data_IF_142703222438
#
_entry.id   IF_142703222438
#
_cell.length_a   1.000
_cell.length_b   1.000
_cell.length_c   1.000
_cell.angle_alpha   90.00
_cell.angle_beta   90.00
_cell.angle_gamma   90.00
#
_symmetry.space_group_name_H-M   'P 1'
#
loop_
_entity.id
_entity.type
_entity.pdbx_description
1 polymer ?
#
# COMPACT_ATOMS: atom_id res chain seq x y z
N UNK A 1 -7.73 -5.17 -22.75
CA UNK A 1 -8.82 -6.42 -23.13
C UNK A 1 -10.10 -5.92 -23.43
N UNK A 2 -10.74 -6.83 -24.45
CA UNK A 2 -12.30 -6.12 -24.20
C UNK A 2 -12.88 -7.38 -23.31
N UNK A 3 -13.80 -7.06 -22.91
CA UNK A 3 -14.82 -7.86 -21.74
C UNK A 3 -16.08 -8.65 -22.51
N UNK A 4 -16.74 -9.36 -22.42
CA UNK A 4 -17.49 -10.33 -23.12
C UNK A 4 -18.22 -10.21 -21.98
N UNK A 5 -20.37 -10.85 -21.49
CA UNK A 5 -20.79 -11.24 -21.04
C UNK A 5 -19.97 -13.00 -20.32
N UNK A 6 -19.93 -13.01 -19.15
CA UNK A 6 -19.74 -14.13 -18.90
C UNK A 6 -18.50 -14.08 -17.45
N UNK A 7 -17.89 -12.94 -17.98
CA UNK A 7 -16.09 -12.50 -17.37
C UNK A 7 -16.82 -11.92 -16.07
N UNK A 8 -15.46 -12.23 -15.19
CA UNK A 8 -15.86 -12.32 -13.77
C UNK A 8 -14.95 -11.06 -13.67
N UNK A 9 -15.13 -9.64 -13.02
CA UNK A 9 -14.03 -8.33 -12.82
C UNK A 9 -14.42 -7.84 -11.78
N UNK A 10 -13.40 -7.83 -11.26
CA UNK A 10 -13.24 -6.52 -9.92
C UNK A 10 -13.16 -4.80 -10.63
N UNK A 11 -14.36 -4.44 -10.12
CA UNK A 11 -14.11 -3.20 -10.02
C UNK A 11 -13.25 -1.79 -9.39
N UNK A 12 -12.67 -1.18 -9.75
CA UNK A 12 -11.15 -0.64 -8.88
C UNK A 12 -11.73 1.07 -8.58
N UNK A 13 -12.85 0.74 -8.55
CA UNK A 13 -14.12 2.06 -8.43
C UNK A 13 -14.71 2.25 -6.65
N UNK A 14 -14.57 3.38 -6.55
CA UNK A 14 -15.40 2.95 -4.95
C UNK A 14 -16.52 2.37 -5.13
N UNK A 15 -17.30 1.97 -4.08
CA UNK A 15 -18.92 1.71 -4.24
C UNK A 15 -19.46 2.80 -3.65
N UNK A 16 -19.32 3.98 -3.24
CA UNK A 16 -19.62 5.21 -3.12
C UNK A 16 -19.82 6.15 -4.35
N UNK A 17 -19.17 5.41 -5.52
CA UNK A 17 -19.28 6.01 -6.86
C UNK A 17 -19.88 4.74 -7.70
N UNK A 18 -20.51 3.95 -7.26
CA UNK A 18 -20.71 2.65 -7.76
C UNK A 18 -22.18 2.48 -7.61
N UNK A 19 -23.26 3.48 -9.23
CA UNK A 19 -24.78 2.30 -8.96
C UNK A 19 -24.86 1.27 -8.72
N UNK A 20 -24.88 0.75 -7.63
CA UNK A 20 -25.47 -0.49 -7.07
C UNK A 20 -26.87 -0.60 -6.80
N UNK A 21 -27.40 -1.53 -7.11
CA UNK A 21 -28.86 -2.03 -6.95
C UNK A 21 -28.72 -3.39 -5.69
N UNK A 22 -28.66 -3.88 -4.50
CA UNK A 22 -28.68 -4.70 -4.10
C UNK A 22 -30.08 -5.69 -3.81
N UNK A 23 -30.37 -6.87 -4.36
CA UNK A 23 -31.80 -7.04 -4.37
C UNK A 23 -31.24 -8.48 -3.04
N UNK A 24 -30.43 -9.27 -2.60
CA UNK A 24 -30.29 -10.31 -1.68
C UNK A 24 -28.96 -10.07 -1.33
N UNK A 25 -28.89 -10.26 0.15
CA UNK A 25 -27.90 -10.22 0.96
C UNK A 25 -27.64 -11.71 1.00
N UNK A 26 -26.56 -12.30 1.00
CA UNK A 26 -26.47 -13.89 1.14
C UNK A 26 -25.58 -14.02 2.14
N UNK A 27 -24.45 -13.01 2.31
CA UNK A 27 -23.70 -13.78 3.81
C UNK A 27 -22.91 -12.19 3.63
N UNK A 28 -22.69 -12.00 5.27
CA UNK A 28 -21.77 -11.18 5.49
C UNK A 28 -20.57 -11.59 6.13
N UNK A 29 -19.47 -11.25 6.01
CA UNK A 29 -18.01 -11.88 6.25
C UNK A 29 -17.23 -10.79 7.00
N UNK A 30 -17.64 -10.72 8.38
CA UNK A 30 -17.40 -9.91 9.03
C UNK A 30 -15.67 -9.66 9.33
N UNK A 31 -14.94 -10.94 9.33
CA UNK A 31 -13.32 -11.10 9.31
C UNK A 31 -12.58 -10.58 8.26
N UNK A 32 -13.89 -10.46 7.37
CA UNK A 32 -13.02 -10.35 5.70
C UNK A 32 -13.27 -8.79 5.18
N UNK A 33 -14.31 -8.12 5.85
CA UNK A 33 -14.53 -6.74 5.61
C UNK A 33 -15.65 -6.98 4.37
N UNK A 34 -16.05 -7.92 4.22
CA UNK A 34 -17.19 -8.52 2.81
C UNK A 34 -18.32 -8.90 2.80
N UNK A 35 -18.99 -8.34 1.85
CA UNK A 35 -20.53 -8.44 1.84
C UNK A 35 -20.78 -9.72 0.28
N UNK A 36 -21.09 -10.79 0.38
CA UNK A 36 -21.54 -11.49 -0.79
C UNK A 36 -23.31 -10.99 -1.05
N UNK A 37 -23.61 -10.38 -2.18
CA UNK A 37 -24.79 -9.94 -2.49
C UNK A 37 -25.23 -10.64 -3.61
N UNK A 38 -26.77 -10.74 -3.83
CA UNK A 38 -27.20 -10.80 -5.50
C UNK A 38 -27.64 -9.47 -5.85
N UNK A 39 -27.64 -8.55 -7.06
CA UNK A 39 -27.46 -7.12 -7.16
C UNK A 39 -26.82 -7.28 -8.72
N UNK A 40 -27.38 -5.49 -9.26
CA UNK A 40 -26.55 -5.27 -10.58
C UNK A 40 -26.27 -3.80 -10.30
N UNK A 41 -25.06 -3.89 -10.90
CA UNK A 41 -24.18 -2.48 -10.89
C UNK A 41 -23.96 -2.18 -11.91
N UNK A 42 -23.94 -1.18 -12.24
CA UNK A 42 -23.66 0.18 -13.67
C UNK A 42 -22.14 0.43 -13.95
N UNK A 43 -21.69 -0.26 -14.31
CA UNK A 43 -19.82 0.39 -14.92
C UNK A 43 -19.98 1.60 -15.67
N UNK A 44 -19.29 2.27 -15.90
CA UNK A 44 -19.44 3.25 -17.01
C UNK A 44 -17.50 3.21 -17.78
N UNK A 45 -17.67 2.91 -19.18
CA UNK A 45 -16.57 2.96 -19.65
C UNK A 45 -15.25 3.44 -19.61
N UNK A 46 -15.18 5.07 -18.37
CA UNK A 46 -14.22 5.48 -18.06
C UNK A 46 -14.24 4.79 -16.48
N UNK A 47 -14.84 4.00 -15.93
CA UNK A 47 -14.68 2.81 -14.98
C UNK A 47 -13.37 2.24 -14.73
N UNK A 48 -13.01 2.27 -13.23
CA UNK A 48 -11.37 1.31 -13.99
C UNK A 48 -12.36 0.29 -13.18
N UNK A 49 -11.74 -1.11 -13.94
CA UNK A 49 -11.43 -2.25 -13.81
C UNK A 49 -10.82 -3.37 -14.01
N UNK A 50 -10.40 -4.49 -13.86
CA UNK A 50 -10.17 -5.62 -13.68
C UNK A 50 -10.27 -6.90 -14.11
N UNK A 51 -10.40 -7.61 -15.35
CA UNK A 51 -10.45 -8.85 -15.56
C UNK A 51 -10.00 -9.62 -14.74
N UNK A 52 -10.97 -10.78 -13.70
CA UNK A 52 -9.69 -11.64 -12.85
C UNK A 52 -9.32 -12.55 -13.55
N UNK A 53 -8.10 -12.52 -13.51
CA UNK A 53 -7.14 -14.10 -14.19
C UNK A 53 -7.80 -15.33 -13.74
N UNK A 54 -7.64 -15.83 -14.54
CA UNK A 54 -8.05 -17.73 -14.52
C UNK A 54 -7.13 -18.64 -14.18
N UNK A 55 -5.30 -17.76 -13.90
CA UNK A 55 -4.77 -18.57 -13.77
C UNK A 55 -4.43 -18.47 -12.20
N UNK A 56 -5.46 -17.48 -11.02
CA UNK A 56 -5.19 -17.24 -9.83
C UNK A 56 -6.40 -17.24 -9.25
N UNK A 57 -6.84 -18.10 -7.68
CA UNK A 57 -7.45 -17.84 -6.77
C UNK A 57 -8.35 -16.56 -7.00
N UNK A 58 -9.57 -16.46 -6.96
CA UNK A 58 -10.27 -15.37 -6.51
C UNK A 58 -10.52 -14.28 -5.86
N UNK A 59 -10.25 -15.02 -4.42
CA UNK A 59 -9.88 -13.96 -3.38
C UNK A 59 -8.49 -13.55 -3.13
N UNK A 60 -7.58 -14.48 -3.75
CA UNK A 60 -6.11 -13.87 -3.73
C UNK A 60 -6.63 -13.07 -4.94
N UNK A 61 -6.80 -12.61 -5.81
CA UNK A 61 -7.02 -12.09 -6.91
C UNK A 61 -7.41 -10.70 -6.01
N UNK A 62 -8.70 -10.69 -5.77
CA UNK A 62 -9.44 -9.37 -5.18
C UNK A 62 -8.48 -8.83 -4.19
N UNK A 63 -7.98 -9.66 -3.20
CA UNK A 63 -7.12 -9.06 -1.99
C UNK A 63 -6.12 -8.20 -2.79
N UNK A 64 -5.49 -8.68 -4.01
CA UNK A 64 -4.10 -8.13 -4.22
C UNK A 64 -4.90 -6.61 -4.63
N UNK A 65 -5.85 -6.73 -5.76
CA UNK A 65 -6.58 -5.34 -6.07
C UNK A 65 -7.06 -4.49 -5.50
N UNK A 66 -7.69 -5.00 -4.46
CA UNK A 66 -7.62 -4.03 -3.15
C UNK A 66 -6.80 -2.73 -2.95
N UNK A 67 -5.75 -3.08 -3.29
CA UNK A 67 -4.46 -2.63 -2.58
C UNK A 67 -3.25 -1.83 -3.58
N UNK A 68 -4.06 -2.28 -4.83
CA UNK A 68 -3.12 -1.90 -6.69
C UNK A 68 -2.29 -0.74 -6.62
N UNK A 69 -3.23 0.01 -6.19
CA UNK A 69 -2.44 1.17 -6.04
C UNK A 69 -1.13 1.79 -5.50
N UNK A 70 -1.17 0.92 -4.17
CA UNK A 70 0.18 1.10 -3.47
C UNK A 70 1.40 0.60 -4.06
N UNK A 71 1.63 -0.48 -4.06
CA UNK A 71 3.11 -1.02 -5.05
C UNK A 71 3.14 -0.36 -6.40
N UNK A 72 1.88 -0.05 -7.30
CA UNK A 72 2.08 0.49 -8.56
C UNK A 72 2.75 2.42 -8.15
N UNK A 73 2.57 2.95 -7.34
CA UNK A 73 2.90 4.35 -6.91
C UNK A 73 4.63 3.84 -6.36
N UNK A 74 4.57 3.30 -5.63
CA UNK A 74 5.98 2.82 -5.06
C UNK A 74 7.19 2.53 -6.38
N UNK A 75 6.26 2.09 -7.44
CA UNK A 75 7.16 1.79 -8.42
C UNK A 75 6.97 2.95 -9.12
N UNK A 76 6.51 4.27 -9.11
CA UNK A 76 6.59 5.52 -9.90
C UNK A 76 7.88 6.23 -8.72
N UNK A 77 7.58 6.44 -7.80
CA UNK A 77 8.29 7.16 -6.73
C UNK A 77 9.56 7.09 -6.07
N UNK A 78 9.73 5.90 -6.23
CA UNK A 78 11.18 4.89 -5.84
C UNK A 78 12.19 5.04 -7.08
N UNK A 79 13.50 5.73 -6.37
CA UNK A 79 14.44 5.95 -7.74
C UNK A 79 16.09 4.73 -6.67
N UNK A 80 16.66 3.99 -7.73
CA UNK A 80 17.53 3.75 -7.39
C UNK A 80 18.18 4.53 -6.87
N UNK A 81 19.39 3.83 -5.59
CA UNK A 81 19.48 4.35 -4.76
C UNK A 81 19.04 5.36 -3.72
N UNK A 82 17.68 5.32 -3.37
CA UNK A 82 16.72 6.08 -2.35
C UNK A 82 16.83 4.82 -0.98
N UNK A 83 16.79 6.00 -0.23
CA UNK A 83 16.37 5.86 1.20
C UNK A 83 14.87 5.38 1.64
N UNK A 84 14.05 4.29 1.38
CA UNK A 84 13.20 4.27 1.81
C UNK A 84 12.09 3.76 2.74
N UNK A 85 11.45 4.65 3.46
CA UNK A 85 10.88 4.05 4.61
C UNK A 85 9.27 3.91 4.43
N UNK A 86 8.95 2.68 4.57
CA UNK A 86 7.34 1.95 4.71
C UNK A 86 6.57 1.74 6.23
N UNK A 87 5.93 2.76 6.43
CA UNK A 87 5.13 2.48 7.91
C UNK A 87 3.98 1.80 7.65
N UNK A 88 3.46 0.74 8.15
CA UNK A 88 3.00 -0.67 7.97
C UNK A 88 3.78 -1.72 7.42
N UNK A 89 4.84 -1.81 7.03
CA UNK A 89 5.65 -2.74 6.42
C UNK A 89 5.10 -4.06 6.26
N UNK A 90 4.35 -4.73 6.95
CA UNK A 90 3.49 -6.45 7.63
C UNK A 90 2.38 -6.10 7.15
N UNK A 91 1.60 -5.45 6.62
CA UNK A 91 0.06 -4.89 6.26
C UNK A 91 0.25 -5.34 4.74
N UNK A 92 -1.13 -5.42 4.21
CA UNK A 92 -1.24 -6.24 2.87
C UNK A 92 -0.61 -5.00 1.90
N UNK A 93 -0.86 -3.95 1.64
CA UNK A 93 -0.14 -2.57 0.70
C UNK A 93 1.24 -3.14 1.29
N UNK A 94 2.14 -3.32 2.77
CA UNK A 94 3.00 -3.07 3.35
C UNK A 94 4.04 -3.97 2.58
N UNK A 95 3.61 -5.40 2.66
CA UNK A 95 4.58 -6.39 1.92
C UNK A 95 4.61 -6.27 0.46
N UNK A 96 3.87 -5.51 -0.40
CA UNK A 96 3.71 -5.29 -2.04
C UNK A 96 4.86 -4.23 -2.23
N UNK A 97 4.66 -3.27 -1.38
CA UNK A 97 5.70 -1.97 -1.07
C UNK A 97 6.74 -2.21 -0.74
N UNK A 98 7.38 -3.06 0.13
CA UNK A 98 8.32 -3.42 0.36
C UNK A 98 9.14 -4.33 -1.20
N UNK A 99 8.43 -4.64 -1.42
CA UNK A 99 8.94 -5.90 -2.82
C UNK A 99 9.09 -4.99 -3.72
N UNK A 100 8.40 -4.11 -4.52
CA UNK A 100 8.63 -3.16 -5.24
C UNK A 100 9.67 -1.93 -4.85
N UNK A 101 9.86 -1.56 -3.26
CA UNK A 101 10.98 -0.55 -3.05
C UNK A 101 12.01 -1.07 -3.00
N UNK A 102 12.38 -2.26 -2.83
CA UNK A 102 13.49 -2.86 -3.01
C UNK A 102 14.41 -3.20 -4.13
N UNK A 103 13.31 -3.58 -5.31
CA UNK A 103 13.55 -3.41 -7.13
C UNK A 103 14.15 -2.79 -7.03
N UNK A 104 13.21 -1.08 -6.81
CA UNK A 104 13.09 -0.18 -7.52
C UNK A 104 14.77 1.00 -6.80
N UNK A 105 14.65 0.80 -5.73
CA UNK A 105 15.97 1.46 -4.52
C UNK A 105 17.31 0.72 -4.77
N UNK A 106 17.27 -0.70 -5.63
CA UNK A 106 18.31 -1.44 -5.89
C UNK A 106 19.50 -1.55 -5.01
N UNK A 107 20.45 -2.03 -5.48
CA UNK A 107 21.26 -2.36 -4.56
C UNK A 107 22.21 -0.96 -3.72
N UNK A 108 21.92 -0.24 -4.31
CA UNK A 108 22.57 1.64 -3.41
C UNK A 108 21.78 2.03 -2.75
N UNK A 109 20.30 1.84 -2.64
CA UNK A 109 19.36 2.02 -1.78
C UNK A 109 19.25 1.66 -0.53
N UNK A 110 18.07 1.87 0.48
CA UNK A 110 17.85 0.80 1.75
C UNK A 110 16.49 1.00 2.06
N UNK A 111 15.94 -0.51 2.26
CA UNK A 111 14.14 -0.12 2.69
C UNK A 111 14.19 -0.27 4.43
N UNK A 112 13.55 0.40 4.58
CA UNK A 112 13.54 -0.05 6.38
C UNK A 112 11.60 -0.15 6.60
N UNK A 113 11.19 -0.88 7.16
CA UNK A 113 9.99 -1.05 7.25
C UNK A 113 10.00 -0.56 8.38
N UNK A 114 8.33 -0.01 8.68
CA UNK A 114 8.13 0.69 10.20
C UNK A 114 6.92 -0.40 10.49
N UNK A 115 7.18 -1.28 11.86
CA UNK A 115 6.13 -2.32 12.58
C UNK A 115 5.71 -2.23 13.70
N UNK A 116 4.37 -2.64 14.05
CA UNK A 116 4.57 -2.53 16.23
C UNK A 116 4.91 -4.25 17.14
N UNK A 117 4.79 -5.16 16.01
CA UNK A 117 5.11 -5.89 16.19
C UNK A 117 6.31 -6.99 15.96
N UNK A 118 7.56 -7.45 16.72
CA UNK A 118 8.41 -7.84 16.21
C UNK A 118 8.59 -9.25 15.56
N UNK A 119 7.39 -10.10 15.39
CA UNK A 119 7.08 -11.16 14.94
C UNK A 119 6.85 -10.54 13.44
N UNK A 120 6.85 -9.87 12.95
CA UNK A 120 6.79 -9.32 12.10
C UNK A 120 8.14 -9.49 11.00
N UNK A 121 9.38 -9.23 12.17
CA UNK A 121 10.66 -8.97 11.02
C UNK A 121 10.68 -9.62 10.01
N UNK A 122 10.80 -11.30 10.31
CA UNK A 122 11.15 -11.90 9.14
C UNK A 122 10.14 -11.80 7.90
N UNK A 123 8.92 -11.66 7.91
CA UNK A 123 7.80 -11.51 6.72
C UNK A 123 8.54 -9.58 6.42
N UNK A 124 8.53 -8.80 6.92
CA UNK A 124 9.56 -7.41 6.30
C UNK A 124 10.90 -7.96 5.47
N UNK A 125 11.36 -8.70 6.28
CA UNK A 125 12.95 -8.99 5.96
C UNK A 125 12.76 -9.76 4.48
N UNK A 126 12.01 -10.80 4.68
CA UNK A 126 11.45 -11.74 3.13
C UNK A 126 10.98 -11.29 2.18
N UNK A 127 10.03 -10.35 2.57
CA UNK A 127 9.56 -9.18 1.39
C UNK A 127 9.97 -8.16 0.46
N UNK A 128 11.68 -7.97 1.35
CA UNK A 128 12.73 -6.66 0.72
C UNK A 128 12.56 -5.47 1.60
N UNK A 129 12.46 -5.93 3.01
CA UNK A 129 13.36 -4.41 4.19
C UNK A 129 14.70 -4.76 4.08
N UNK A 130 15.19 -4.05 4.18
CA UNK A 130 16.88 -4.63 4.57
C UNK A 130 16.84 -3.73 5.82
N UNK A 131 16.00 -3.15 6.56
CA UNK A 131 16.01 -3.24 7.99
C UNK A 131 14.75 -3.12 8.48
N UNK A 132 14.18 -3.18 9.95
CA UNK A 132 13.21 -3.02 10.59
C UNK A 132 12.81 -2.45 11.59
N UNK A 133 12.50 -1.03 11.83
CA UNK A 133 12.00 -0.21 12.97
C UNK A 133 10.99 -0.93 13.74
N UNK A 134 10.99 -1.31 15.03
CA UNK A 134 9.91 -1.47 15.74
C UNK A 134 9.24 -0.39 16.67
N UNK A 135 8.18 0.12 16.02
CA UNK A 135 8.10 1.36 16.50
C UNK A 135 6.00 1.63 16.83
N UNK A 136 5.50 1.78 17.57
CA UNK A 136 4.00 2.44 17.12
C UNK A 136 4.28 3.11 15.96
N UNK A 137 3.10 3.71 14.70
CA UNK A 137 3.14 4.51 13.61
C UNK A 137 2.42 6.00 13.78
N UNK A 138 2.49 5.78 14.94
CA UNK A 138 1.83 7.92 15.36
C UNK A 138 2.99 7.96 16.64
N UNK A 139 4.20 6.99 16.61
CA UNK A 139 5.44 7.77 17.68
C UNK A 139 6.12 8.71 16.21
N UNK A 140 5.93 10.03 16.81
CA UNK A 140 6.91 10.49 15.05
C UNK A 140 8.79 10.35 15.98
N UNK A 141 8.58 10.46 17.29
CA UNK A 141 10.57 10.62 17.97
C UNK A 141 11.34 9.26 17.71
N UNK A 142 10.34 7.71 18.18
CA UNK A 142 10.94 6.72 18.08
C UNK A 142 11.53 6.52 16.54
N UNK A 143 10.44 6.73 15.38
CA UNK A 143 10.73 6.82 14.07
C UNK A 143 11.40 7.82 13.14
N UNK A 144 12.11 8.76 13.71
CA UNK A 144 12.08 10.05 13.11
C UNK A 144 13.55 9.78 13.47
N UNK A 145 14.04 9.08 14.83
CA UNK A 145 15.77 8.86 15.69
C UNK A 145 15.79 7.20 14.78
N UNK A 146 14.98 6.63 14.90
CA UNK A 146 15.75 5.50 14.43
C UNK A 146 15.83 4.89 12.86
N UNK A 147 15.34 6.10 12.22
CA UNK A 147 15.49 6.68 10.33
C UNK A 147 16.31 7.21 10.16
N UNK A 148 16.64 8.09 11.39
CA UNK A 148 18.27 8.78 11.78
C UNK A 148 19.31 7.95 11.37
N UNK A 149 19.36 6.98 12.59
CA UNK A 149 20.20 6.04 13.19
C UNK A 149 20.51 5.16 11.69
N UNK A 150 19.92 4.65 11.35
CA UNK A 150 19.96 3.25 10.36
C UNK A 150 20.27 4.35 8.68
N UNK A 151 20.45 5.53 8.61
CA UNK A 151 20.83 6.18 7.44
C UNK A 151 21.57 7.26 7.63
N UNK A 152 22.81 7.57 8.83
CA UNK A 152 23.25 7.81 8.92
C UNK A 152 23.09 9.24 9.05
N UNK A 153 21.82 9.75 9.49
CA UNK A 153 21.51 11.11 9.41
C UNK A 153 20.59 12.02 8.31
N UNK A 154 21.33 10.75 7.51
CA UNK A 154 20.54 11.26 6.35
C UNK A 154 19.16 11.45 5.94
N UNK A 155 18.45 10.76 6.26
CA UNK A 155 16.85 10.80 6.08
C UNK A 155 16.39 9.62 5.16
N UNK A 156 15.30 9.74 5.05
CA UNK A 156 14.30 8.89 3.61
C UNK A 156 14.28 9.63 2.64
N UNK A 157 14.71 9.77 1.25
CA UNK A 157 14.40 9.89 0.49
C UNK A 157 12.55 10.02 -0.30
N UNK A 158 12.18 8.73 -0.32
CA UNK A 158 10.74 8.52 -0.33
C UNK A 158 10.20 7.85 0.85
N UNK A 159 8.73 8.11 1.90
CA UNK A 159 8.20 7.61 2.76
C UNK A 159 6.95 7.28 2.39
N UNK A 160 6.57 5.63 2.16
CA UNK A 160 5.56 5.51 2.01
C UNK A 160 4.50 5.02 3.43
N UNK A 161 3.66 5.70 3.80
CA UNK A 161 2.57 5.57 4.35
C UNK A 161 1.35 4.85 4.17
N UNK A 162 0.61 3.10 4.02
CA UNK A 162 0.02 2.37 4.44
C UNK A 162 -0.90 1.87 5.45
N UNK A 163 -0.34 2.92 6.36
CA UNK A 163 -1.46 2.14 7.98
C UNK A 163 -2.98 2.94 7.80
N UNK A 164 -3.49 2.11 8.40
CA UNK A 164 -5.38 2.54 8.35
C UNK A 164 -5.87 2.88 9.37
N UNK A 165 -4.89 4.18 10.55
CA UNK A 165 -5.15 4.22 11.35
C UNK A 165 -4.81 5.73 11.35
N UNK A 166 -5.90 6.34 12.13
CA UNK A 166 -4.96 7.93 12.73
C UNK A 166 -3.81 8.67 12.66
N UNK A 167 -3.45 9.51 12.81
CA UNK A 167 -2.39 10.32 13.92
C UNK A 167 -1.10 9.86 13.22
N UNK A 168 -0.69 9.28 12.03
CA UNK A 168 0.91 8.85 11.64
C UNK A 168 0.96 9.92 10.61
N UNK A 169 0.57 11.32 10.07
CA UNK A 169 1.27 12.18 9.19
C UNK A 169 2.23 12.88 9.44
N UNK A 170 2.30 13.09 11.17
CA UNK A 170 3.38 13.99 11.60
C UNK A 170 4.98 12.73 11.70
N UNK A 171 4.71 11.72 12.41
CA UNK A 171 5.88 10.52 12.00
C UNK A 171 6.29 10.09 10.80
N UNK A 172 5.51 10.20 9.80
CA UNK A 172 5.53 9.97 8.33
C UNK A 172 6.52 11.44 7.45
N UNK A 173 6.19 12.49 8.15
CA UNK A 173 6.72 13.60 7.80
C UNK A 173 7.99 13.60 8.53
N UNK A 174 8.25 13.48 9.71
CA UNK A 174 9.54 13.76 10.16
C UNK A 174 10.66 12.28 9.74
N UNK A 175 9.93 11.28 9.46
CA UNK A 175 10.75 10.28 8.46
C UNK A 175 11.78 10.62 7.08
N UNK A 176 10.99 11.65 6.62
CA UNK A 176 11.11 11.95 5.64
C UNK A 176 12.48 12.78 5.94
N UNK A 177 13.53 13.18 4.40
CA UNK A 177 14.41 13.77 4.35
C UNK A 177 14.14 15.20 3.70
N UNK A 178 14.91 16.83 3.96
CA UNK A 178 14.41 17.46 3.89
C UNK A 178 14.30 17.43 2.03
N UNK A 179 13.23 18.27 1.41
CA UNK A 179 12.99 18.07 0.12
C UNK A 179 12.59 16.84 -0.38
N UNK A 180 12.16 15.95 0.38
CA UNK A 180 12.04 14.15 0.13
C UNK A 180 10.61 14.03 -0.01
N UNK A 181 9.88 13.17 -0.39
CA UNK A 181 8.73 12.85 -1.04
C UNK A 181 8.07 12.13 0.20
N UNK A 182 6.87 12.18 0.66
CA UNK A 182 5.59 11.49 1.33
C UNK A 182 4.60 11.32 0.46
N UNK A 183 4.30 9.98 0.82
CA UNK A 183 2.67 9.24 -0.08
C UNK A 183 2.20 8.62 0.98
N UNK A 184 1.36 9.15 1.28
CA UNK A 184 -0.08 8.61 2.53
C UNK A 184 -1.02 8.02 1.28
N UNK A 185 -0.84 6.53 0.87
CA UNK A 185 -1.97 5.70 0.17
C UNK A 185 -3.24 5.37 1.15
N UNK A 186 -3.16 5.82 2.79
CA UNK A 186 -4.56 5.56 3.36
C UNK A 186 -5.23 6.70 3.33
N UNK A 187 -6.56 6.19 3.71
CA UNK A 187 -7.83 7.22 3.71
C UNK A 187 -7.90 7.33 5.23
N UNK A 188 -7.40 7.31 6.11
CA UNK A 188 -7.43 7.49 7.49
C UNK A 188 -6.88 8.67 8.01
N UNK A 189 -5.44 9.17 6.55
CA UNK A 189 -5.01 10.13 6.66
C UNK A 189 -5.74 11.64 6.82
N UNK A 190 -5.28 12.10 7.82
CA UNK A 190 -5.99 13.65 7.53
C UNK A 190 -5.63 14.78 6.76
N UNK A 191 -5.73 15.52 5.69
CA UNK A 191 -4.90 16.42 5.18
C UNK A 191 -4.84 17.86 6.08
N UNK A 192 -5.46 17.78 6.77
CA UNK A 192 -5.23 18.96 7.73
C UNK A 192 -4.12 18.50 8.70
N UNK A 193 -4.07 17.42 9.59
CA UNK A 193 -2.73 17.10 10.02
C UNK A 193 -1.85 16.69 9.43
N UNK A 194 -1.55 16.68 8.01
CA UNK A 194 -0.22 16.60 7.16
C UNK A 194 0.03 18.22 6.84
N UNK A 195 -0.86 19.22 6.46
CA UNK A 195 -0.19 20.08 5.76
C UNK A 195 0.43 20.79 7.32
N UNK A 196 -0.78 21.34 8.23
CA UNK A 196 -0.33 22.07 9.41
C UNK A 196 1.08 21.33 10.29
N UNK A 197 0.96 20.13 10.44
CA UNK A 197 1.92 19.11 10.73
C UNK A 197 3.49 19.63 10.34
N UNK A 198 3.25 19.53 9.11
CA UNK A 198 4.57 19.86 8.70
C UNK A 198 5.25 21.20 8.77
N UNK A 199 4.29 22.33 7.98
CA UNK A 199 4.21 23.77 8.36
C UNK A 199 4.67 23.60 9.81
N UNK A 200 4.16 23.62 10.98
CA UNK A 200 4.42 23.19 12.31
C UNK A 200 6.18 23.25 13.13
N UNK A 201 6.20 22.23 11.99
CA UNK A 201 7.69 21.19 12.45
C UNK A 201 8.81 22.10 11.65
N UNK A 202 8.53 23.35 10.33
CA UNK A 202 9.42 23.61 9.09
C UNK A 202 10.06 22.74 8.25
N UNK A 203 8.67 21.85 7.94
CA UNK A 203 9.41 20.57 6.87
C UNK A 203 9.16 20.65 5.68
N UNK A 204 10.00 20.94 4.81
CA UNK A 204 10.03 21.65 3.23
C UNK A 204 9.85 19.71 2.62
N UNK A 205 8.69 19.18 2.51
CA UNK A 205 8.86 17.79 1.73
C UNK A 205 7.13 17.87 0.87
N UNK A 206 7.64 17.34 -0.28
CA UNK A 206 6.75 16.79 -1.12
C UNK A 206 6.00 15.93 -0.63
N UNK A 207 4.10 16.35 -0.73
CA UNK A 207 3.51 14.87 -0.43
C UNK A 207 2.53 14.65 -1.69
N UNK A 208 1.89 13.55 -1.77
CA UNK A 208 1.03 12.56 -2.50
C UNK A 208 0.23 12.24 -1.65
N UNK A 209 -1.40 12.50 -1.47
CA UNK A 209 -2.39 12.46 -0.01
C UNK A 209 -3.49 11.62 -1.15
N UNK A 210 -3.67 10.45 -0.79
CA UNK A 210 -5.33 10.25 -0.38
C UNK A 210 -5.37 9.35 -2.25
N UNK A 211 -4.42 9.13 -3.50
CA UNK A 211 -4.14 8.66 -4.61
C UNK A 211 -3.83 7.33 -4.84
N UNK A 212 -5.18 6.33 -4.59
CA UNK A 212 -5.33 4.85 -4.72
C UNK A 212 -4.73 4.55 -6.34
N UNK A 213 -5.22 5.83 -7.33
CA UNK A 213 -4.81 5.45 -8.76
C UNK A 213 -3.22 5.63 -9.43
N UNK A 214 -2.82 4.45 -9.71
CA UNK A 214 -2.05 4.54 -10.99
C UNK A 214 -2.12 3.86 -12.19
N UNK A 215 -1.75 4.32 -13.34
CA UNK A 215 -2.11 3.75 -14.50
C UNK A 215 -1.02 2.05 -14.56
N UNK A 216 -2.30 1.15 -15.03
CA UNK A 216 -2.12 -0.10 -14.75
C UNK A 216 -1.83 -1.06 -13.96
N UNK A 217 -2.40 -0.48 -12.80
CA UNK A 217 -2.40 -0.22 -11.32
C UNK A 217 -2.25 -2.20 -10.93
N UNK A 218 -3.20 -2.42 -11.58
CA UNK A 218 -3.78 -3.76 -11.15
C UNK A 218 -3.18 -4.81 -12.54
N UNK A 219 -2.34 -4.52 -13.45
CA UNK A 219 -1.31 -5.11 -14.20
C UNK A 219 -0.63 -5.43 -13.25
N UNK A 220 0.24 -4.11 -12.59
CA UNK A 220 1.17 -4.41 -11.84
C UNK A 220 1.49 -5.15 -10.64
N UNK A 221 0.43 -5.06 -10.11
CA UNK A 221 -0.19 -5.76 -8.74
C UNK A 221 -0.45 -7.52 -9.04
N UNK A 222 -0.91 -7.60 -9.92
CA UNK A 222 -0.87 -9.01 -10.31
C UNK A 222 0.48 -9.89 -10.92
N UNK A 223 1.44 -8.90 -11.39
CA UNK A 223 2.42 -9.49 -12.15
C UNK A 223 3.46 -9.51 -11.35
N UNK A 224 3.08 -8.46 -9.96
CA UNK A 224 4.47 -8.55 -8.83
C UNK A 224 3.73 -10.12 -8.13
N UNK A 225 2.85 -10.44 -8.17
CA UNK A 225 2.60 -11.79 -7.26
C UNK A 225 2.89 -12.81 -8.14
N UNK A 226 2.84 -12.47 -9.39
CA UNK A 226 3.39 -13.98 -10.26
C UNK A 226 4.84 -14.25 -10.05
N UNK A 227 5.47 -13.26 -10.49
CA UNK A 227 6.96 -13.11 -10.49
C UNK A 227 7.86 -13.02 -8.94
N UNK A 228 6.61 -13.02 -8.01
CA UNK A 228 7.20 -13.08 -6.56
C UNK A 228 7.00 -14.31 -5.69
N UNK A 229 7.97 -15.71 -5.58
CA UNK A 229 7.12 -16.66 -4.93
C UNK A 229 6.57 -16.07 -3.55
N UNK A 230 8.00 -15.59 -2.69
CA UNK A 230 7.35 -15.05 -1.72
C UNK A 230 6.16 -14.59 -1.18
N UNK A 231 5.86 -13.30 -2.34
CA UNK A 231 4.62 -13.08 -2.18
C UNK A 231 3.66 -13.38 -2.20
N UNK A 232 3.57 -14.39 -3.27
CA UNK A 232 2.37 -15.55 -3.67
C UNK A 232 2.19 -16.31 -2.63
N UNK A 233 2.99 -17.00 -2.14
CA UNK A 233 2.85 -17.87 -0.84
C UNK A 233 2.30 -17.08 0.24
N UNK A 234 2.94 -16.03 0.80
CA UNK A 234 2.08 -15.35 1.75
C UNK A 234 0.54 -14.64 2.06
N UNK A 235 0.35 -14.38 0.37
CA UNK A 235 -1.20 -13.78 -0.07
C UNK A 235 -1.82 -15.18 0.01
N UNK A 236 -1.29 -16.32 -0.43
CA UNK A 236 -2.07 -17.65 0.01
C UNK A 236 -2.86 -18.06 1.61
N UNK A 237 -1.61 -17.96 2.31
CA UNK A 237 -1.52 -18.54 3.53
C UNK A 237 -2.46 -17.10 4.11
N UNK A 238 -2.49 -16.10 3.88
CA UNK A 238 -3.42 -14.97 4.34
C UNK A 238 -4.96 -15.27 4.19
N UNK A 239 -5.45 -14.96 2.63
CA UNK A 239 -6.29 -14.66 1.89
C UNK A 239 -7.21 -15.69 1.43
N UNK A 240 -6.62 -16.56 0.87
CA UNK A 240 -7.30 -18.13 0.35
C UNK A 240 -8.35 -18.99 0.99
N UNK A 241 -7.82 -18.78 2.32
CA UNK A 241 -8.93 -19.71 3.50
C UNK A 241 -10.08 -19.06 3.90
#
# INVERSE_FOLDING_TARGET
>A
DKIKVGDKIASLVSLSLTPLKINEVKRVLLDKDQVEIEGQAILFSSGIYAKLPDDMDENLALSVLDVAGAPAQVERLVKAGDNVVIIGANGKSGILCNAVARERAGVSGKVIGVVRNPDYIPTCKDTGCHEVIIANATDAITIQKEVSRLTDGKMADVVINVVNIEDTELPTIMAARDRGLVYFFSMATSFTKAALGAEGIGADVDMILGNGYARNHAMISLDLLRRNPVLMKLFKERYTD
#
